data_IF_653471728095
#
_entry.id   IF_653471728095
#
_cell.length_a   1.000
_cell.length_b   1.000
_cell.length_c   1.000
_cell.angle_alpha   90.00
_cell.angle_beta   90.00
_cell.angle_gamma   90.00
#
_symmetry.space_group_name_H-M   'P 1'
#
loop_
_entity.id
_entity.type
_entity.pdbx_description
1 polymer ?
#
# COMPACT_ATOMS: atom_id res chain seq x y z
N UNK A 1 27.55 -9.82 19.28
CA UNK A 1 27.10 -9.12 18.98
C UNK A 1 25.55 -8.98 20.16
N UNK A 2 25.06 -7.67 20.72
CA UNK A 2 24.22 -7.79 22.17
C UNK A 2 22.98 -6.77 21.34
N UNK A 3 22.25 -7.50 21.14
CA UNK A 3 20.96 -7.13 21.11
C UNK A 3 20.13 -7.11 22.32
N UNK A 4 20.19 -5.81 22.37
CA UNK A 4 19.35 -4.77 23.40
C UNK A 4 17.98 -5.28 23.66
N UNK A 5 17.34 -6.11 24.97
CA UNK A 5 16.71 -7.04 25.47
C UNK A 5 15.15 -6.08 24.91
N UNK A 6 15.60 -4.94 25.13
CA UNK A 6 14.13 -3.70 25.64
C UNK A 6 14.04 -3.89 24.11
N UNK A 7 14.97 -3.72 23.04
CA UNK A 7 14.60 -3.37 21.73
C UNK A 7 14.01 -4.74 21.17
N UNK A 8 14.63 -5.98 20.99
CA UNK A 8 14.26 -7.77 21.02
C UNK A 8 12.57 -7.40 21.15
N UNK A 9 12.42 -7.37 22.56
CA UNK A 9 10.57 -6.88 23.18
C UNK A 9 9.93 -6.39 22.59
N UNK A 10 10.14 -5.08 22.32
CA UNK A 10 9.23 -4.16 21.22
C UNK A 10 9.21 -4.58 20.18
N UNK A 11 10.58 -4.74 19.36
CA UNK A 11 10.19 -5.37 17.87
C UNK A 11 9.59 -6.76 17.85
N UNK A 12 9.41 -7.50 19.19
CA UNK A 12 8.31 -8.69 19.03
C UNK A 12 7.45 -7.96 19.53
N UNK A 13 6.97 -7.46 20.15
CA UNK A 13 5.31 -6.44 20.58
C UNK A 13 4.66 -6.55 19.06
N UNK A 14 5.43 -5.43 18.49
CA UNK A 14 5.01 -4.61 17.26
C UNK A 14 4.46 -6.08 16.40
N UNK A 15 5.11 -7.04 16.08
CA UNK A 15 5.26 -8.37 15.16
C UNK A 15 3.95 -8.75 16.01
N UNK A 16 3.85 -9.16 16.91
CA UNK A 16 2.48 -9.63 17.57
C UNK A 16 1.48 -8.94 17.74
N UNK A 17 0.85 -7.69 17.91
CA UNK A 17 0.24 -6.63 17.13
C UNK A 17 -0.25 -6.77 15.76
N UNK A 18 0.64 -7.00 14.85
CA UNK A 18 0.33 -6.98 13.69
C UNK A 18 -0.37 -8.06 13.52
N UNK A 19 0.13 -9.50 13.88
CA UNK A 19 -0.38 -10.40 13.55
C UNK A 19 -2.07 -10.82 14.44
N UNK A 20 -2.28 -10.11 15.00
CA UNK A 20 -3.50 -10.18 16.11
C UNK A 20 -4.41 -9.17 15.04
N UNK A 21 -4.44 -8.06 14.45
CA UNK A 21 -4.92 -7.18 13.36
C UNK A 21 -5.75 -8.50 12.44
N UNK A 22 -7.16 -7.85 12.37
CA UNK A 22 -7.68 -8.90 11.37
C UNK A 22 -7.03 -8.44 10.31
N UNK A 23 -7.36 -9.33 9.11
CA UNK A 23 -6.80 -9.24 7.60
C UNK A 23 -7.99 -8.59 7.13
N UNK A 24 -7.88 -7.58 6.28
CA UNK A 24 -8.92 -6.89 5.24
C UNK A 24 -8.69 -7.99 3.89
N UNK A 25 -10.00 -8.28 3.47
CA UNK A 25 -9.72 -8.86 2.11
C UNK A 25 -9.15 -8.20 1.26
N UNK A 26 -8.72 -8.46 0.15
CA UNK A 26 -7.76 -7.63 -0.67
C UNK A 26 -9.03 -7.35 -1.93
N UNK A 27 -10.02 -7.68 -1.83
CA UNK A 27 -11.39 -6.74 -2.92
C UNK A 27 -11.75 -6.09 -1.85
N UNK A 28 -11.77 -5.43 -0.85
CA UNK A 28 -12.10 -4.39 0.02
C UNK A 28 -10.89 -3.45 0.66
N UNK A 29 -9.71 -3.98 0.50
CA UNK A 29 -8.58 -2.98 1.35
C UNK A 29 -8.65 -1.76 0.13
N UNK A 30 -7.78 -0.87 0.73
CA UNK A 30 -7.10 0.38 0.63
C UNK A 30 -5.91 0.50 0.68
N UNK A 31 -5.28 0.66 -0.40
CA UNK A 31 -4.23 0.78 -0.29
C UNK A 31 -3.24 2.74 -0.57
N UNK A 32 -2.43 2.78 0.31
CA UNK A 32 -1.66 4.21 -0.35
C UNK A 32 -0.76 4.02 -1.05
N UNK A 33 -0.24 5.30 -1.71
CA UNK A 33 0.48 4.93 -2.83
C UNK A 33 2.12 4.22 -2.27
N UNK A 34 2.65 4.50 -0.95
CA UNK A 34 3.76 3.47 -0.61
C UNK A 34 3.87 2.29 -0.54
N UNK A 35 2.27 1.75 -0.30
CA UNK A 35 2.14 0.37 -0.53
C UNK A 35 1.70 0.08 -1.83
N UNK A 36 1.13 0.55 -2.51
CA UNK A 36 0.97 0.20 -3.86
C UNK A 36 2.89 0.33 -4.49
N UNK A 37 3.32 1.22 -4.14
CA UNK A 37 4.85 1.23 -4.71
C UNK A 37 5.72 -0.22 -4.28
N UNK A 38 5.46 -0.22 -3.16
CA UNK A 38 5.95 -1.48 -2.46
C UNK A 38 5.48 -2.96 -3.58
N UNK A 39 4.55 -2.87 -3.48
CA UNK A 39 3.78 -4.52 -4.20
C UNK A 39 3.94 -4.24 -6.35
N UNK A 40 4.38 -2.99 -6.76
CA UNK A 40 5.07 -2.83 -7.78
C UNK A 40 6.72 -2.44 -8.05
N UNK A 41 7.28 -2.79 -6.92
CA UNK A 41 8.50 -2.66 -6.63
C UNK A 41 8.90 -1.52 -7.96
N UNK A 42 8.25 -0.33 -7.24
CA UNK A 42 8.69 1.09 -7.92
C UNK A 42 8.78 1.93 -6.75
N UNK A 43 9.43 3.44 -6.90
CA UNK A 43 9.32 4.13 -6.02
C UNK A 43 8.00 4.60 -5.88
N UNK A 44 7.58 5.68 -4.88
CA UNK A 44 6.38 6.54 -4.56
C UNK A 44 6.29 6.80 -5.25
N UNK A 45 7.37 8.44 -5.98
CA UNK A 45 7.70 9.20 -6.59
C UNK A 45 6.86 8.64 -8.21
N UNK A 46 7.35 7.31 -8.36
CA UNK A 46 7.35 7.12 -9.60
C UNK A 46 5.83 6.64 -10.15
N UNK A 47 5.58 6.07 -8.86
CA UNK A 47 3.44 5.57 -8.90
C UNK A 47 3.03 6.77 -8.90
N UNK A 48 3.43 7.96 -8.41
CA UNK A 48 2.85 9.18 -8.33
C UNK A 48 2.63 10.01 -9.30
N UNK A 49 3.72 9.71 -10.03
CA UNK A 49 3.99 10.72 -11.33
C UNK A 49 3.80 10.43 -12.47
N UNK A 50 3.97 8.49 -12.36
CA UNK A 50 4.26 8.09 -13.87
C UNK A 50 2.51 7.22 -13.98
N UNK A 51 2.26 6.60 -13.26
CA UNK A 51 1.56 5.77 -13.00
C UNK A 51 0.25 5.94 -12.75
N UNK A 52 -0.03 6.81 -11.00
CA UNK A 52 -1.28 6.91 -11.18
C UNK A 52 -2.00 7.99 -11.63
N UNK A 53 -1.21 8.50 -12.87
CA UNK A 53 -1.97 10.23 -13.28
C UNK A 53 -2.10 9.27 -15.01
N UNK A 54 -1.93 8.34 -15.22
CA UNK A 54 -2.52 7.33 -16.28
C UNK A 54 -3.83 7.22 -16.51
N UNK A 55 -4.85 7.69 -17.54
CA UNK A 55 -6.23 7.28 -17.67
C UNK A 55 -6.57 5.86 -16.97
N UNK A 56 -5.86 5.03 -17.35
CA UNK A 56 -6.14 3.30 -16.91
C UNK A 56 -6.10 3.14 -16.00
N UNK A 57 -4.78 3.86 -14.26
CA UNK A 57 -5.13 3.75 -13.46
C UNK A 57 -6.03 4.06 -12.40
N UNK A 58 -6.53 3.04 -11.74
CA UNK A 58 -7.47 3.30 -11.02
C UNK A 58 -7.51 4.18 -10.48
N UNK A 59 -8.83 4.93 -10.00
CA UNK A 59 -9.43 6.59 -9.46
C UNK A 59 -9.06 6.17 -7.98
N UNK A 60 -8.32 7.80 -7.51
CA UNK A 60 -8.47 7.88 -6.01
C UNK A 60 -9.79 7.89 -5.18
N UNK A 61 -9.60 6.79 -3.70
CA UNK A 61 -10.41 7.60 -2.95
C UNK A 61 -9.99 8.57 -2.03
N UNK A 62 -10.72 9.81 -2.06
CA UNK A 62 -10.04 10.49 -1.03
C UNK A 62 -11.11 11.03 0.08
N UNK A 63 -10.67 10.17 0.87
CA UNK A 63 -11.54 10.09 2.44
C UNK A 63 -11.57 11.40 3.04
N UNK A 64 -12.58 11.75 3.45
CA UNK A 64 -12.64 13.14 4.62
C UNK A 64 -11.37 12.88 5.61
N UNK A 65 -11.03 14.57 5.90
CA UNK A 65 -10.21 14.82 6.85
C UNK A 65 -10.16 15.67 6.95
N UNK A 66 -9.92 16.18 8.68
CA UNK A 66 -9.97 17.70 9.03
C UNK A 66 -8.63 18.58 9.16
N UNK A 67 -7.66 17.76 8.41
CA UNK A 67 -6.44 18.51 8.43
C UNK A 67 -6.00 18.47 7.10
N UNK A 68 -6.72 19.25 5.90
CA UNK A 68 -6.48 19.81 4.46
C UNK A 68 -6.63 18.65 3.79
N UNK A 69 -5.65 18.08 3.23
CA UNK A 69 -5.42 17.49 1.64
C UNK A 69 -5.44 16.01 2.23
N UNK A 70 -6.79 15.42 2.16
CA UNK A 70 -6.93 14.05 1.99
C UNK A 70 -5.61 13.33 1.50
N UNK A 71 -5.00 12.44 1.86
CA UNK A 71 -4.03 11.61 1.26
C UNK A 71 -4.92 10.25 0.01
N UNK A 72 -4.54 10.05 -1.31
CA UNK A 72 -4.99 8.90 -2.33
C UNK A 72 -5.03 7.84 -2.13
N UNK A 73 -6.31 6.67 -1.67
CA UNK A 73 -6.03 5.80 -1.37
C UNK A 73 -6.59 4.85 -2.77
N UNK A 74 -6.31 3.96 -2.84
CA UNK A 74 -7.29 3.12 -4.25
C UNK A 74 -7.46 1.39 -3.66
N UNK A 75 -8.60 1.03 -4.56
CA UNK A 75 -8.61 -0.23 -3.98
C UNK A 75 -7.82 -1.18 -4.22
N UNK A 76 -7.31 -2.22 -3.50
CA UNK A 76 -6.37 -3.27 -3.87
C UNK A 76 -6.49 -4.15 -5.14
N UNK A 77 -7.42 -4.50 -5.26
CA UNK A 77 -7.71 -5.63 -6.08
C UNK A 77 -7.84 -4.43 -7.46
N UNK A 78 -8.16 -3.60 -7.85
CA UNK A 78 -8.63 -2.79 -8.80
C UNK A 78 -6.68 -2.14 -9.01
N UNK A 79 -6.07 -2.44 -8.48
CA UNK A 79 -4.57 -1.91 -8.52
C UNK A 79 -3.90 -3.34 -9.18
N UNK A 80 -4.03 -4.40 -8.31
CA UNK A 80 -3.88 -5.59 -9.25
C UNK A 80 -4.11 -5.76 -10.35
N UNK A 81 -5.13 -5.44 -10.67
CA UNK A 81 -5.63 -6.17 -11.90
C UNK A 81 -5.14 -5.31 -12.60
N UNK A 82 -5.16 -3.73 -12.91
CA UNK A 82 -4.29 -2.56 -13.64
C UNK A 82 -2.74 -3.18 -13.77
N UNK A 83 -2.02 -3.60 -12.57
CA UNK A 83 -0.57 -4.40 -13.10
C UNK A 83 -0.84 -5.40 -13.86
N UNK A 84 -1.75 -6.20 -13.61
CA UNK A 84 -1.58 -7.92 -14.47
C UNK A 84 -2.33 -7.45 -15.57
N UNK A 85 -2.69 -6.49 -16.09
CA UNK A 85 -3.08 -5.71 -17.72
C UNK A 85 -2.14 -5.48 -18.61
N UNK A 86 -0.56 -5.56 -17.60
CA UNK A 86 0.90 -5.15 -18.65
C UNK A 86 1.46 -6.42 -18.43
N UNK A 87 0.90 -7.83 -18.43
CA UNK A 87 1.80 -8.86 -18.01
C UNK A 87 1.87 -9.43 -20.08
N UNK A 88 3.01 -9.67 -19.83
CA UNK A 88 3.48 -9.77 -21.79
C UNK A 88 3.05 -11.09 -22.35
N UNK A 89 2.34 -10.98 -23.68
CA UNK A 89 1.83 -12.18 -23.94
C UNK A 89 2.48 -12.64 -24.99
N UNK A 90 3.09 -13.74 -24.77
CA UNK A 90 3.76 -14.84 -25.65
C UNK A 90 2.94 -16.03 -26.92
#
# INVERSE_FOLDING_TARGET
MNINETEFVAKLAVAIDKLQRPAIPLAIDLWDIATIAYYLKREPGTVRERMACLPSFPKAIRLPTSKGHAQPLYNAKEVIAWAESYREKN
#
